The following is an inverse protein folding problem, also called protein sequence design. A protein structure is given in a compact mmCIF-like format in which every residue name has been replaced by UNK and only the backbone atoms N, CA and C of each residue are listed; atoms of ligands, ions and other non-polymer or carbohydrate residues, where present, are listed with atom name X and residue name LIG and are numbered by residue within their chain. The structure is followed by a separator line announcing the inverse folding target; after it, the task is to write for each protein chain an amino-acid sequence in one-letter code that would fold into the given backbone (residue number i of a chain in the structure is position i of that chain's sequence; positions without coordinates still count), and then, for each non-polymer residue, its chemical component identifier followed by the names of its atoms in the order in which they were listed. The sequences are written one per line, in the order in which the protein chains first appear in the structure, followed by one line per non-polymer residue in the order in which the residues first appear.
data_IF_159860166684
#
_entry.id   IF_159860166684
#
_cell.length_a   1.000
_cell.length_b   1.000
_cell.length_c   1.000
_cell.angle_alpha   90.00
_cell.angle_beta   90.00
_cell.angle_gamma   90.00
#
_symmetry.space_group_name_H-M   'P 1'
#
loop_
_entity.id
_entity.type
_entity.pdbx_description
1 polymer ?
#
# COMPACT_ATOMS: atom_id res chain seq x y z
N UNK A 1 -28.91 34.86 60.99
CA UNK A 1 -29.26 33.63 60.48
C UNK A 1 -28.62 33.61 59.05
N UNK A 2 -27.45 33.73 58.70
CA UNK A 2 -27.02 33.29 57.07
C UNK A 2 -27.68 32.48 56.68
N UNK A 3 -28.04 32.14 55.30
CA UNK A 3 -28.67 30.50 54.87
C UNK A 3 -26.98 30.05 54.29
N UNK A 4 -27.12 28.73 55.24
CA UNK A 4 -25.49 27.59 54.81
C UNK A 4 -26.12 27.69 53.10
N UNK A 5 -24.94 28.36 52.55
CA UNK A 5 -24.45 27.73 51.18
C UNK A 5 -24.34 26.00 51.11
N UNK A 6 -24.93 25.76 50.69
CA UNK A 6 -25.16 24.20 50.68
C UNK A 6 -24.08 24.40 49.19
N UNK A 7 -23.07 23.40 49.40
CA UNK A 7 -22.32 23.45 47.95
C UNK A 7 -22.93 22.65 46.92
N UNK A 8 -23.68 22.79 46.22
CA UNK A 8 -24.48 22.21 45.54
C UNK A 8 -23.38 21.40 44.29
N UNK A 9 -22.21 22.07 44.21
CA UNK A 9 -21.17 21.14 43.39
C UNK A 9 -20.77 20.18 44.31
N UNK A 10 -20.78 19.66 45.65
CA UNK A 10 -20.28 18.28 46.03
C UNK A 10 -21.13 17.04 46.17
N UNK A 11 -22.34 17.60 45.83
CA UNK A 11 -23.57 16.51 45.66
C UNK A 11 -23.43 15.72 44.64
N UNK A 12 -22.51 14.45 45.12
CA UNK A 12 -22.64 13.12 44.51
C UNK A 12 -23.54 12.58 43.15
N UNK A 13 -24.99 13.22 43.42
CA UNK A 13 -25.91 13.17 42.57
C UNK A 13 -25.94 13.75 41.40
N UNK A 14 -25.30 15.20 41.51
CA UNK A 14 -25.27 16.45 40.58
C UNK A 14 -23.92 15.92 40.18
N UNK A 15 -22.77 15.87 40.63
CA UNK A 15 -21.57 15.18 39.87
C UNK A 15 -21.51 13.69 39.03
N UNK A 16 -22.39 13.23 39.46
CA UNK A 16 -22.98 11.77 38.86
C UNK A 16 -23.67 12.21 37.03
N UNK A 17 -24.75 13.34 37.17
CA UNK A 17 -25.40 13.57 36.38
C UNK A 17 -24.74 14.32 35.68
N UNK A 18 -23.84 15.45 35.96
CA UNK A 18 -22.76 16.16 34.99
C UNK A 18 -22.19 15.59 34.06
N UNK A 19 -21.60 14.26 34.75
CA UNK A 19 -20.33 13.25 34.04
C UNK A 19 -20.93 12.28 33.48
N UNK A 20 -22.72 11.97 32.91
CA UNK A 20 -23.19 11.43 32.18
C UNK A 20 -23.91 12.30 31.20
N UNK A 21 -24.32 13.30 32.08
CA UNK A 21 -24.51 14.35 30.44
C UNK A 21 -23.14 14.60 29.45
N UNK A 22 -22.09 14.91 30.57
CA UNK A 22 -20.54 14.91 29.32
C UNK A 22 -20.41 13.61 29.00
N UNK A 23 -20.52 12.47 29.01
CA UNK A 23 -20.21 11.10 28.02
C UNK A 23 -21.66 11.11 26.99
N UNK A 24 -22.79 11.31 27.27
CA UNK A 24 -23.37 11.32 26.39
C UNK A 24 -23.19 12.30 25.32
N UNK A 25 -22.30 13.62 25.95
CA UNK A 25 -22.14 14.42 24.59
C UNK A 25 -21.08 14.19 24.09
N UNK A 26 -19.99 13.39 24.38
CA UNK A 26 -18.77 13.15 24.12
C UNK A 26 -18.94 11.61 23.73
N UNK A 27 -20.13 10.66 23.52
CA UNK A 27 -20.50 9.19 23.16
C UNK A 27 -20.32 9.33 21.37
N UNK A 28 -21.09 10.64 20.77
CA UNK A 28 -20.64 10.10 19.54
C UNK A 28 -19.30 10.48 18.75
N UNK A 29 -18.61 11.19 19.41
CA UNK A 29 -17.52 11.86 19.23
C UNK A 29 -16.62 10.35 19.32
N UNK A 30 -16.33 10.01 20.30
CA UNK A 30 -15.61 8.65 20.96
C UNK A 30 -15.93 7.27 20.24
N UNK A 31 -17.18 7.17 19.94
CA UNK A 31 -17.87 6.10 18.57
C UNK A 31 -16.69 6.81 17.46
N UNK A 32 -17.31 7.88 17.10
CA UNK A 32 -16.27 8.31 15.28
C UNK A 32 -14.99 8.32 15.48
N UNK A 33 -14.30 8.39 16.76
CA UNK A 33 -12.88 8.20 16.74
C UNK A 33 -12.35 6.76 16.71
N UNK A 34 -13.50 5.99 17.70
CA UNK A 34 -13.35 4.22 17.62
C UNK A 34 -13.72 3.34 16.69
N UNK A 35 -14.82 4.05 15.77
CA UNK A 35 -14.98 3.74 14.09
C UNK A 35 -14.06 3.89 13.08
N UNK A 36 -13.40 5.22 13.41
CA UNK A 36 -11.87 5.70 12.79
C UNK A 36 -11.18 4.93 12.82
N UNK A 37 -10.46 4.73 13.82
CA UNK A 37 -9.38 3.54 14.29
C UNK A 37 -9.60 2.16 13.98
N UNK A 38 -10.57 1.98 14.12
CA UNK A 38 -11.03 0.48 13.45
C UNK A 38 -11.13 0.13 11.81
N UNK A 39 -11.47 1.41 10.80
CA UNK A 39 -11.20 1.33 9.93
C UNK A 39 -9.56 1.58 9.34
N UNK A 40 -8.79 2.24 10.30
CA UNK A 40 -7.86 2.55 9.88
C UNK A 40 -7.24 1.18 10.02
N UNK A 41 -6.92 0.39 10.95
CA UNK A 41 -6.17 -0.68 11.09
C UNK A 41 -6.74 -1.81 10.14
N UNK A 42 -8.32 -1.74 9.48
CA UNK A 42 -8.87 -2.81 8.69
C UNK A 42 -7.66 -2.42 7.35
N UNK A 43 -7.75 -1.12 6.88
CA UNK A 43 -7.11 -0.74 5.56
C UNK A 43 -5.93 -0.85 5.66
N UNK A 44 -5.26 -0.50 6.95
CA UNK A 44 -3.88 -1.22 6.84
C UNK A 44 -3.42 -2.64 6.53
N UNK A 45 -4.42 -3.66 7.50
CA UNK A 45 -4.68 -4.92 6.89
C UNK A 45 -4.55 -5.44 5.49
N UNK A 46 -5.53 -4.95 5.03
CA UNK A 46 -6.00 -4.94 3.63
C UNK A 46 -4.70 -4.54 2.87
N UNK A 47 -3.90 -3.08 3.03
CA UNK A 47 -2.96 -3.09 2.19
C UNK A 47 -1.36 -3.38 2.79
N UNK A 48 -1.80 -4.18 3.74
CA UNK A 48 0.10 -5.30 3.79
C UNK A 48 -0.48 -6.55 3.20
N UNK A 49 -1.87 -7.02 3.06
CA UNK A 49 -1.99 -8.37 2.06
C UNK A 49 -1.19 -8.21 0.95
N UNK A 50 -2.13 -6.30 0.35
CA UNK A 50 -2.05 -6.48 -1.04
C UNK A 50 -0.48 -6.49 -1.52
N UNK A 51 0.02 -5.39 -0.60
CA UNK A 51 1.56 -4.93 -0.85
C UNK A 51 2.43 -6.19 -0.59
N UNK A 52 2.04 -7.44 0.08
CA UNK A 52 2.30 -8.44 0.10
C UNK A 52 2.72 -9.40 -1.10
N UNK A 53 1.35 -9.35 -1.35
CA UNK A 53 1.39 -10.41 -2.69
C UNK A 53 1.76 -9.80 -3.78
N UNK A 54 1.77 -8.36 -4.07
CA UNK A 54 2.59 -7.58 -5.17
C UNK A 54 4.10 -8.24 -5.12
N UNK A 55 4.82 -8.17 -3.83
CA UNK A 55 6.43 -8.14 -3.51
C UNK A 55 6.39 -9.82 -4.19
N UNK A 56 5.68 -10.49 -3.45
CA UNK A 56 5.43 -12.02 -3.84
C UNK A 56 6.19 -12.03 -5.17
N UNK A 57 4.75 -11.37 -5.90
CA UNK A 57 4.59 -11.81 -7.57
C UNK A 57 6.34 -11.22 -8.46
N UNK A 58 6.75 -10.03 -8.13
CA UNK A 58 7.64 -9.65 -8.26
C UNK A 58 9.27 -10.46 -8.04
N UNK A 59 9.17 -11.05 -6.91
CA UNK A 59 10.11 -11.53 -6.05
C UNK A 59 10.29 -12.82 -6.85
N UNK A 60 8.96 -13.72 -7.54
CA UNK A 60 9.04 -14.73 -7.97
C UNK A 60 9.07 -14.79 -9.66
N UNK A 61 9.45 -13.63 -9.89
CA UNK A 61 9.59 -13.42 -11.39
C UNK A 61 11.37 -12.56 -11.72
N UNK A 62 11.92 -11.71 -11.08
CA UNK A 62 13.21 -11.53 -10.63
C UNK A 62 14.56 -12.12 -10.99
N UNK A 63 13.94 -13.50 -10.83
CA UNK A 63 15.21 -14.58 -10.98
C UNK A 63 15.17 -15.08 -12.16
N UNK A 64 14.01 -15.93 -12.43
CA UNK A 64 13.87 -16.68 -13.78
C UNK A 64 13.90 -15.96 -14.92
N UNK A 65 13.45 -14.25 -14.79
CA UNK A 65 13.28 -13.21 -15.68
C UNK A 65 14.86 -13.03 -16.04
N UNK A 66 16.21 -12.41 -15.07
CA UNK A 66 17.21 -12.53 -15.29
C UNK A 66 17.95 -13.70 -15.81
N UNK A 67 17.51 -14.83 -16.08
CA UNK A 67 18.33 -15.86 -16.40
C UNK A 67 17.54 -16.02 -17.84
N UNK A 68 16.52 -15.78 -17.97
CA UNK A 68 16.18 -15.55 -19.50
C UNK A 68 16.89 -14.54 -20.30
N UNK A 69 16.88 -13.36 -19.64
CA UNK A 69 17.93 -12.96 -20.28
C UNK A 69 19.67 -12.64 -20.86
N UNK A 70 20.04 -13.15 -19.36
CA UNK A 70 21.62 -14.17 -19.77
C UNK A 70 21.39 -14.87 -20.69
N UNK A 71 20.29 -15.66 -20.84
CA UNK A 71 20.11 -16.67 -22.17
C UNK A 71 19.88 -16.13 -23.35
N UNK A 72 19.26 -14.65 -23.68
CA UNK A 72 19.23 -14.20 -24.73
C UNK A 72 20.04 -13.65 -24.98
N UNK A 73 21.01 -13.21 -24.28
CA UNK A 73 22.02 -12.44 -24.69
C UNK A 73 22.96 -13.87 -25.29
N UNK A 74 23.10 -15.29 -25.19
CA UNK A 74 23.66 -15.81 -25.44
C UNK A 74 23.37 -16.31 -27.06
N UNK A 75 22.02 -16.63 -27.05
CA UNK A 75 21.78 -17.39 -27.81
C UNK A 75 20.65 -16.66 -28.97
N UNK A 76 21.10 -16.64 -29.65
CA UNK A 76 20.74 -15.45 -31.17
C UNK A 76 19.24 -16.16 -31.64
N UNK A 77 18.83 -17.19 -31.32
CA UNK A 77 17.21 -17.45 -31.50
C UNK A 77 16.34 -17.29 -30.28
N UNK A 78 16.64 -17.15 -29.52
CA UNK A 78 15.77 -17.00 -27.96
C UNK A 78 15.48 -15.74 -27.57
N UNK A 79 13.89 -15.54 -27.83
CA UNK A 79 13.20 -14.02 -27.49
C UNK A 79 12.36 -14.86 -25.89
N UNK A 80 12.78 -13.98 -25.17
CA UNK A 80 12.30 -14.41 -23.46
C UNK A 80 10.68 -13.96 -23.74
N UNK A 81 9.84 -14.50 -23.70
CA UNK A 81 8.64 -14.48 -23.62
C UNK A 81 8.07 -13.38 -21.84
N UNK A 82 7.46 -12.47 -21.65
CA UNK A 82 7.54 -11.71 -20.64
C UNK A 82 5.73 -11.94 -20.64
N UNK A 83 5.38 -12.56 -19.78
CA UNK A 83 3.77 -12.80 -19.07
C UNK A 83 4.07 -12.82 -17.54
N UNK A 84 3.96 -11.36 -17.47
CA UNK A 84 3.78 -10.71 -15.95
C UNK A 84 2.84 -9.99 -15.34
N UNK A 85 1.42 -10.32 -16.17
CA UNK A 85 0.41 -9.47 -15.74
C UNK A 85 -0.73 -9.54 -14.51
N UNK A 86 -0.66 -11.22 -14.66
CA UNK A 86 -1.55 -11.32 -13.54
C UNK A 86 -1.52 -11.28 -11.87
N UNK A 87 -2.02 -10.50 -11.68
CA UNK A 87 -2.48 -9.31 -10.03
C UNK A 87 -1.40 -8.21 -9.79
N UNK A 88 -0.98 -8.00 -11.11
CA UNK A 88 -0.54 -6.30 -10.78
C UNK A 88 -1.71 -5.68 -11.19
N UNK A 89 -2.41 -6.09 -11.90
CA UNK A 89 -3.62 -5.15 -12.95
C UNK A 89 -4.11 -4.50 -11.38
N UNK A 90 -5.17 -5.74 -10.29
CA UNK A 90 -5.90 -5.10 -9.47
C UNK A 90 -5.58 -4.76 -8.11
N UNK A 91 -5.15 -3.08 -7.49
CA UNK A 91 -4.66 -2.75 -6.69
C UNK A 91 -6.24 -2.50 -5.78
N UNK A 92 -6.09 -2.46 -4.39
CA UNK A 92 -7.36 -1.66 -3.54
C UNK A 92 -8.10 -0.47 -4.30
N UNK A 93 -8.91 0.14 -4.44
CA UNK A 93 -9.41 1.46 -4.49
C UNK A 93 -9.30 1.58 -3.18
N UNK A 94 -8.33 2.63 -2.24
CA UNK A 94 -8.24 3.19 -1.06
C UNK A 94 -8.52 4.42 -1.63
N UNK A 95 -8.89 5.65 -2.10
CA UNK A 95 -8.24 6.66 -2.22
C UNK A 95 -9.57 7.73 -1.42
N UNK A 96 -10.67 6.97 -1.24
CA UNK A 96 -11.62 7.82 -0.49
C UNK A 96 -10.96 7.42 0.90
N UNK A 97 -10.21 6.28 1.26
CA UNK A 97 -9.92 6.66 2.48
C UNK A 97 -8.19 7.03 2.75
N UNK A 98 -7.81 7.54 1.63
CA UNK A 98 -6.40 8.45 2.09
C UNK A 98 -6.49 9.59 3.16
N UNK A 99 -7.63 9.90 3.58
CA UNK A 99 -7.27 10.70 4.95
C UNK A 99 -6.98 9.75 5.98
N UNK A 100 -7.47 8.83 6.19
CA UNK A 100 -7.10 7.95 7.63
C UNK A 100 -5.59 8.03 7.59
N UNK A 101 -5.00 7.86 6.35
CA UNK A 101 -3.52 7.90 6.45
C UNK A 101 -2.50 8.91 6.96
N UNK A 102 -1.60 9.09 7.34
CA UNK A 102 -0.50 9.81 7.41
C UNK A 102 0.02 9.93 5.51
N UNK A 103 0.46 11.44 5.61
CA UNK A 103 0.70 12.28 4.25
C UNK A 103 1.73 11.36 3.83
N UNK A 104 3.19 10.75 4.62
CA UNK A 104 4.13 10.46 4.30
C UNK A 104 4.23 8.87 3.47
N UNK A 105 3.26 8.46 4.25
CA UNK A 105 2.52 7.05 4.52
C UNK A 105 1.88 6.81 2.76
N UNK A 106 0.96 7.96 2.69
CA UNK A 106 -0.19 8.00 1.64
C UNK A 106 1.03 8.20 0.24
N UNK A 107 2.12 9.28 0.14
CA UNK A 107 3.01 9.06 -0.85
C UNK A 107 3.86 7.82 -1.25
N UNK A 108 4.43 6.46 -0.14
CA UNK A 108 4.81 5.72 -0.41
C UNK A 108 3.79 4.58 -1.23
N UNK A 109 2.67 4.84 -0.42
CA UNK A 109 1.60 3.85 -1.66
C UNK A 109 1.27 4.10 -2.62
N UNK A 110 1.37 5.30 -3.08
CA UNK A 110 0.91 6.16 -4.21
C UNK A 110 1.97 5.66 -5.01
N UNK A 111 3.39 5.97 -4.70
CA UNK A 111 4.48 5.95 -5.15
C UNK A 111 4.78 4.51 -5.45
N UNK A 112 4.34 3.65 -4.98
CA UNK A 112 4.53 1.78 -5.44
C UNK A 112 3.30 1.28 -5.87
N UNK A 113 2.22 1.96 -6.00
CA UNK A 113 0.93 1.69 -7.00
C UNK A 113 1.18 2.41 -8.31
N UNK A 114 2.05 3.58 -8.39
CA UNK A 114 1.97 4.07 -9.78
C UNK A 114 3.79 3.21 -10.51
N UNK A 115 4.61 3.05 -9.90
CA UNK A 115 5.22 2.31 -10.22
C UNK A 115 4.94 0.67 -10.56
N UNK A 116 4.15 -0.22 -9.91
CA UNK A 116 3.62 -1.40 -10.84
C UNK A 116 2.78 -1.05 -11.79
N UNK A 117 1.96 0.48 -11.92
CA UNK A 117 1.42 -0.21 -12.89
C UNK A 117 2.09 1.04 -14.45
N UNK A 118 3.71 1.47 -13.87
CA UNK A 118 4.15 1.51 -15.12
C UNK A 118 4.96 0.25 -15.49
N UNK A 119 5.16 -0.35 -14.62
CA UNK A 119 6.00 -1.77 -14.87
C UNK A 119 4.89 -2.21 -15.72
N UNK A 120 3.43 -2.82 -15.45
CA UNK A 120 2.44 -2.98 -16.60
C UNK A 120 2.69 -2.70 -17.48
N UNK A 121 2.55 -1.41 -18.25
CA UNK A 121 2.81 -0.89 -19.11
C UNK A 121 3.81 -1.42 -20.12
N UNK A 122 5.09 -1.36 -19.21
CA UNK A 122 6.38 -1.83 -20.12
C UNK A 122 6.57 -3.42 -20.43
N UNK A 123 6.05 -4.06 -20.07
CA UNK A 123 5.57 -5.45 -20.26
C UNK A 123 4.57 -5.42 -21.63
N UNK A 124 3.55 -4.37 -21.51
CA UNK A 124 3.04 -4.66 -22.53
C UNK A 124 3.87 -3.92 -24.22
N UNK A 125 4.54 -3.34 -23.75
CA UNK A 125 5.18 -2.24 -24.92
C UNK A 125 6.18 -3.69 -25.16
N UNK A 126 7.41 -4.30 -24.16
CA UNK A 126 8.03 -5.59 -25.08
C UNK A 126 7.27 -6.66 -25.65
N UNK A 127 6.02 -6.83 -25.06
CA UNK A 127 4.93 -7.88 -25.84
C UNK A 127 4.17 -7.14 -27.36
N UNK A 128 4.34 -6.16 -27.28
CA UNK A 128 3.66 -5.31 -28.94
C UNK A 128 4.57 -6.15 -29.84
N UNK A 129 4.00 -6.25 -31.25
CA UNK A 129 4.78 -6.69 -32.28
C UNK A 129 5.77 -6.04 -32.90
N UNK A 130 5.45 -4.40 -32.32
CA UNK A 130 7.01 -3.17 -32.16
C UNK A 130 8.12 -3.96 -32.03
N UNK A 131 8.10 -4.66 -30.66
CA UNK A 131 9.22 -5.44 -29.85
C UNK A 131 10.00 -6.06 -30.51
N UNK A 132 9.32 -7.06 -31.47
CA UNK A 132 9.50 -7.88 -32.87
C UNK A 132 10.64 -7.14 -33.88
N UNK A 133 9.89 -6.19 -34.09
CA UNK A 133 10.95 -5.24 -35.23
C UNK A 133 11.94 -4.45 -34.89
N UNK A 134 12.88 -4.56 -33.75
CA UNK A 134 13.22 -3.39 -33.12
C UNK A 134 14.47 -3.90 -32.98
N UNK A 135 16.29 -3.91 -33.05
CA UNK A 135 17.34 -4.33 -33.49
C UNK A 135 17.28 -5.54 -32.03
N UNK A 136 18.19 -6.44 -31.31
CA UNK A 136 18.29 -7.43 -30.63
C UNK A 136 18.98 -6.74 -29.75
N UNK A 137 20.09 -5.87 -29.79
CA UNK A 137 20.53 -4.84 -29.14
C UNK A 137 19.63 -4.39 -27.87
N UNK A 138 18.60 -3.71 -28.86
CA UNK A 138 17.62 -2.89 -28.51
C UNK A 138 16.75 -3.36 -27.34
N UNK A 139 16.36 -4.71 -28.06
CA UNK A 139 15.79 -6.04 -27.13
C UNK A 139 15.87 -6.70 -25.87
N UNK A 140 17.49 -6.62 -25.92
CA UNK A 140 17.61 -6.99 -24.71
C UNK A 140 17.92 -5.87 -23.65
N UNK A 141 18.47 -4.17 -23.76
CA UNK A 141 18.29 -3.27 -22.96
C UNK A 141 17.07 -2.85 -22.40
N UNK A 142 15.71 -3.22 -23.60
CA UNK A 142 14.96 -2.85 -23.06
C UNK A 142 14.41 -4.13 -21.54
N UNK A 143 14.31 -5.07 -22.13
CA UNK A 143 14.59 -6.44 -20.82
C UNK A 143 15.16 -6.36 -20.07
N UNK A 144 16.40 -5.50 -19.77
CA UNK A 144 17.62 -5.41 -18.68
C UNK A 144 17.12 -4.16 -18.15
N UNK A 145 16.45 -3.04 -18.72
CA UNK A 145 15.57 -1.71 -18.28
C UNK A 145 14.26 -2.65 -17.06
N UNK A 146 13.55 -2.65 -18.20
CA UNK A 146 12.35 -3.78 -17.16
C UNK A 146 12.75 -4.84 -15.68
N UNK A 147 14.56 -5.22 -15.94
CA UNK A 147 14.36 -6.15 -14.71
C UNK A 147 14.77 -5.05 -13.82
N UNK A 148 15.75 -3.91 -13.92
CA UNK A 148 16.15 -2.86 -12.66
C UNK A 148 14.97 -2.54 -12.67
N UNK A 149 13.99 -1.90 -12.90
CA UNK A 149 12.48 -1.61 -12.82
C UNK A 149 11.68 -2.63 -11.63
N UNK A 150 11.99 -3.83 -11.89
CA UNK A 150 10.96 -5.01 -11.30
C UNK A 150 11.88 -4.88 -9.80
N UNK A 151 13.67 -4.75 -10.06
CA UNK A 151 14.18 -4.56 -8.78
C UNK A 151 13.69 -3.97 -7.99
N UNK A 152 13.73 -2.55 -8.42
CA UNK A 152 13.62 -1.00 -7.47
C UNK A 152 12.38 -1.18 -7.19
N UNK A 153 11.43 -1.50 -8.00
CA UNK A 153 9.45 -2.11 -7.48
C UNK A 153 10.12 -3.12 -6.46
N UNK A 154 10.42 -4.13 -6.16
CA UNK A 154 10.40 -4.95 -5.40
C UNK A 154 11.25 -4.27 -3.91
N UNK A 155 12.36 -3.17 -3.67
CA UNK A 155 12.65 -2.65 -3.30
C UNK A 155 11.55 -1.78 -2.09
N UNK A 156 11.02 -0.70 -2.98
CA UNK A 156 10.02 0.38 -2.57
C UNK A 156 8.93 -1.00 -1.83
N UNK A 157 8.46 -1.29 -2.62
CA UNK A 157 7.49 -2.39 -2.02
C UNK A 157 7.65 -3.26 -0.42
N UNK A 158 8.95 -3.47 -0.48
CA UNK A 158 9.29 -4.00 1.01
C UNK A 158 9.87 -2.53 2.26
N UNK A 159 9.98 -1.95 1.46
CA UNK A 159 9.90 -0.48 2.41
C UNK A 159 8.86 -0.27 2.74
N UNK A 160 7.69 -0.47 1.81
CA UNK A 160 5.69 0.40 2.68
C UNK A 160 5.59 -0.99 3.32
N UNK A 161 6.08 -2.12 3.01
CA UNK A 161 5.65 -3.17 3.62
C UNK A 161 6.13 -2.72 5.22
N UNK A 162 6.89 -2.55 5.42
CA UNK A 162 7.66 -2.38 6.83
C UNK A 162 7.05 -1.37 7.39
N UNK A 163 6.69 -0.17 6.47
CA UNK A 163 6.32 0.85 7.43
C UNK A 163 4.59 0.62 7.52
N UNK A 164 3.95 -0.21 7.12
CA UNK A 164 2.07 -0.88 7.15
C UNK A 164 2.51 -1.78 8.37
N UNK A 165 3.19 -2.59 8.24
CA UNK A 165 3.38 -3.06 9.51
C UNK A 165 3.93 -2.93 10.94
N UNK A 166 5.09 -1.52 10.83
CA UNK A 166 5.14 -0.71 11.83
C UNK A 166 3.76 -0.16 12.39
N UNK A 167 2.50 0.33 11.74
CA UNK A 167 1.44 0.85 12.00
C UNK A 167 0.52 -0.17 12.41
N UNK A 168 0.77 -1.24 11.84
CA UNK A 168 -0.20 -2.28 12.39
C UNK A 168 0.09 -2.68 14.25
N UNK A 169 1.26 -2.78 14.29
CA UNK A 169 1.98 -3.48 15.64
C UNK A 169 1.52 -2.26 16.46
N UNK A 170 1.38 -0.95 16.46
CA UNK A 170 1.41 0.29 17.27
C UNK A 170 0.32 0.78 17.91
N UNK A 171 -0.67 -0.27 18.45
CA UNK A 171 -2.04 -0.48 18.74
C UNK A 171 -2.73 -0.76 19.77
#
# INVERSE_FOLDING_TARGET
MAPEHANIMSDPRIIGAVIAAFLTFLAPTIRDLWVTNRTKKNLIKILVVDVSSRIRKIDRFVVPFQMAINRAKREKEYTPWVSYHEGLEDHIDWKDEKWLMPKDLVEEIVGFYSNTKSLIKFIESINSDRYKEISRERQIAMLEGLLGDLQQSYVEGFKLLKLLQAKQGAG
#
